data_IF_401487824507
#
_entry.id   IF_401487824507
#
_cell.length_a   1.000
_cell.length_b   1.000
_cell.length_c   1.000
_cell.angle_alpha   90.00
_cell.angle_beta   90.00
_cell.angle_gamma   90.00
#
_symmetry.space_group_name_H-M   'P 1'
#
loop_
_entity.id
_entity.type
_entity.pdbx_description
1 polymer ?
#
# COMPACT_ATOMS: atom_id res chain seq x y z
N UNK A 1 -16.35 -5.62 17.07
CA UNK A 1 -15.09 -5.04 17.70
C UNK A 1 -15.13 -3.89 17.38
N UNK A 2 -14.95 -3.05 18.61
CA UNK A 2 -14.52 -1.77 19.08
C UNK A 2 -13.70 -0.99 18.31
N UNK A 3 -13.52 0.07 17.53
CA UNK A 3 -12.17 0.80 16.74
C UNK A 3 -11.66 1.40 17.50
N UNK A 4 -11.86 0.67 18.58
CA UNK A 4 -10.62 1.58 20.04
C UNK A 4 -9.68 0.33 20.19
N UNK A 5 -9.82 -0.92 19.98
CA UNK A 5 -8.56 -1.68 19.73
C UNK A 5 -7.46 -1.44 18.31
N UNK A 6 -7.54 -0.63 17.76
CA UNK A 6 -6.35 -0.14 16.21
C UNK A 6 -6.06 0.79 16.62
N UNK A 7 -4.51 1.09 16.17
CA UNK A 7 -4.46 2.72 16.28
C UNK A 7 -4.05 2.81 14.62
N UNK A 8 -4.23 4.37 14.78
CA UNK A 8 -4.32 5.86 13.84
C UNK A 8 -2.75 5.83 13.54
N UNK A 9 -1.95 5.99 12.38
CA UNK A 9 -0.83 6.57 12.56
C UNK A 9 -0.51 7.19 11.08
N UNK A 10 -1.87 7.58 10.49
CA UNK A 10 -1.30 8.80 9.56
C UNK A 10 -1.32 10.00 10.02
N UNK A 11 -0.40 10.48 9.52
CA UNK A 11 -0.25 12.35 10.29
C UNK A 11 -0.21 13.03 9.46
N UNK A 12 -1.68 13.58 8.61
CA UNK A 12 -1.74 14.77 7.49
C UNK A 12 -0.66 16.12 7.80
N UNK A 13 0.46 16.53 6.65
CA UNK A 13 1.14 17.45 6.54
C UNK A 13 0.82 18.23 5.53
N UNK A 14 -0.68 19.05 4.74
CA UNK A 14 -0.60 19.39 3.50
C UNK A 14 0.31 20.08 3.05
N UNK A 15 1.11 20.85 3.51
CA UNK A 15 2.25 22.13 3.26
C UNK A 15 3.76 21.19 2.75
N UNK A 16 4.07 20.12 3.65
CA UNK A 16 5.13 18.80 3.53
C UNK A 16 4.64 17.95 1.99
N UNK A 17 3.78 17.39 2.12
CA UNK A 17 3.11 16.96 1.02
C UNK A 17 3.19 17.74 -0.41
N UNK A 18 2.83 18.68 -0.52
CA UNK A 18 2.97 19.95 -1.60
C UNK A 18 4.61 20.19 -1.47
N UNK A 19 5.62 20.56 -0.75
CA UNK A 19 6.67 20.81 -0.94
C UNK A 19 7.24 19.56 -1.71
N UNK A 20 7.19 18.25 -0.80
CA UNK A 20 7.77 16.93 -1.24
C UNK A 20 7.51 16.10 -2.73
N UNK A 21 5.88 16.62 -3.24
CA UNK A 21 5.32 16.82 -4.53
C UNK A 21 6.40 17.86 -5.59
N UNK A 22 6.46 18.96 -5.06
CA UNK A 22 7.05 19.59 -6.16
C UNK A 22 8.55 19.31 -6.34
N UNK A 23 8.79 18.50 -5.70
CA UNK A 23 10.77 17.76 -5.94
C UNK A 23 10.66 16.76 -6.81
N UNK A 24 9.22 15.49 -7.02
CA UNK A 24 9.33 15.06 -8.17
C UNK A 24 9.32 15.67 -9.45
N UNK A 25 9.84 14.57 -10.61
CA UNK A 25 10.12 15.36 -11.72
C UNK A 25 8.79 14.96 -12.46
N UNK A 26 7.91 14.36 -11.96
CA UNK A 26 6.75 14.10 -12.48
C UNK A 26 5.79 13.83 -11.29
N UNK A 27 4.98 14.58 -10.70
CA UNK A 27 4.34 14.57 -9.10
C UNK A 27 2.59 13.98 -9.58
N UNK A 28 2.83 13.58 -10.59
CA UNK A 28 1.30 13.12 -10.52
C UNK A 28 1.19 11.80 -11.73
N UNK A 29 0.08 10.95 -11.50
CA UNK A 29 0.69 9.73 -12.33
C UNK A 29 -0.07 10.14 -13.35
N UNK A 30 -1.02 11.13 -13.93
CA UNK A 30 -0.86 11.30 -15.06
C UNK A 30 0.65 11.76 -16.00
N UNK A 31 1.52 12.64 -15.09
CA UNK A 31 2.31 13.04 -15.75
C UNK A 31 3.62 12.03 -16.13
N UNK A 32 3.73 11.12 -14.49
CA UNK A 32 4.88 9.68 -14.65
C UNK A 32 4.66 8.89 -15.98
N UNK A 33 3.15 8.64 -15.98
CA UNK A 33 2.99 7.63 -17.00
C UNK A 33 1.35 8.08 -17.87
N UNK A 34 1.85 8.91 -18.71
CA UNK A 34 0.58 9.66 -19.36
C UNK A 34 -0.03 8.31 -20.44
N UNK A 35 0.58 7.32 -20.39
CA UNK A 35 -0.01 6.13 -21.56
C UNK A 35 -1.12 5.37 -20.48
N UNK A 36 -1.10 5.64 -19.24
CA UNK A 36 -1.72 4.74 -18.13
C UNK A 36 -3.06 5.19 -18.13
N UNK A 37 -3.75 4.24 -18.86
CA UNK A 37 -5.24 5.34 -19.33
C UNK A 37 -6.09 4.05 -18.39
N UNK A 38 -7.00 3.97 -17.77
CA UNK A 38 -8.30 3.23 -17.32
C UNK A 38 -9.17 3.15 -18.51
N UNK A 39 -9.77 1.94 -18.88
CA UNK A 39 -10.94 1.56 -19.91
C UNK A 39 -11.89 1.76 -19.35
N UNK A 40 -12.30 1.96 -18.29
CA UNK A 40 -13.78 2.18 -17.67
C UNK A 40 -14.49 0.84 -17.99
N UNK A 41 -13.82 -0.22 -18.24
CA UNK A 41 -14.72 -1.47 -18.09
C UNK A 41 -14.03 -2.72 -17.68
N UNK A 42 -12.24 -2.93 -17.61
CA UNK A 42 -12.09 -4.20 -17.13
C UNK A 42 -11.61 -3.97 -15.66
N UNK A 43 -12.47 -4.97 -15.16
CA UNK A 43 -12.43 -5.49 -13.67
C UNK A 43 -10.84 -5.99 -13.52
N UNK A 44 -9.73 -5.51 -12.63
CA UNK A 44 -8.72 -5.51 -12.59
C UNK A 44 -8.40 -6.23 -11.15
N UNK A 45 -8.09 -6.89 -10.81
CA UNK A 45 -7.48 -6.76 -9.35
C UNK A 45 -5.73 -7.51 -9.19
N UNK A 46 -4.77 -7.16 -8.48
CA UNK A 46 -3.66 -7.35 -8.40
C UNK A 46 -3.38 -8.30 -7.33
N UNK A 47 -3.70 -8.45 -6.45
CA UNK A 47 -4.20 -9.88 -5.37
C UNK A 47 -3.76 -10.95 -5.99
N UNK A 48 -3.66 -11.71 -7.34
CA UNK A 48 -3.50 -12.65 -7.63
C UNK A 48 -2.05 -12.99 -8.16
N UNK A 49 -1.47 -11.72 -8.42
CA UNK A 49 0.13 -11.73 -9.17
C UNK A 49 0.63 -11.79 -7.50
N UNK A 50 0.30 -11.37 -6.22
CA UNK A 50 0.62 -11.52 -5.44
C UNK A 50 0.69 -13.01 -5.15
N UNK A 51 -0.52 -13.76 -4.63
CA UNK A 51 -0.43 -14.74 -4.71
C UNK A 51 -0.18 -15.87 -5.26
N UNK A 52 0.71 -15.72 -6.85
CA UNK A 52 1.43 -16.64 -7.19
C UNK A 52 3.11 -16.50 -6.38
N UNK A 53 3.60 -15.14 -6.64
CA UNK A 53 4.63 -14.75 -5.61
C UNK A 53 4.72 -15.30 -4.38
N UNK A 54 3.68 -15.65 -3.71
CA UNK A 54 3.65 -15.54 -2.30
C UNK A 54 2.33 -16.52 -1.83
N UNK A 55 2.34 -18.10 -1.71
CA UNK A 55 0.86 -18.70 -1.93
C UNK A 55 0.27 -18.60 -0.57
N UNK A 56 1.03 -18.55 0.54
CA UNK A 56 1.38 -18.27 2.07
C UNK A 56 0.89 -17.04 2.41
N UNK A 57 1.02 -16.26 1.72
CA UNK A 57 0.44 -14.49 1.80
C UNK A 57 -0.94 -14.41 3.16
N UNK A 58 -0.59 -13.83 4.32
CA UNK A 58 -1.43 -13.13 5.52
C UNK A 58 -1.16 -11.88 5.33
N UNK A 59 -2.13 -10.96 5.08
CA UNK A 59 -2.30 -9.25 5.71
C UNK A 59 -1.31 -8.87 6.63
N UNK A 60 -1.77 -9.56 8.40
CA UNK A 60 -1.13 -9.80 9.28
C UNK A 60 -2.07 -8.12 10.18
N UNK A 61 -1.37 -8.03 11.35
CA UNK A 61 -1.79 -6.89 11.75
C UNK A 61 -0.77 -5.82 12.45
N UNK A 62 -1.17 -4.38 11.74
CA UNK A 62 -0.33 -3.30 12.97
C UNK A 62 -0.76 -3.09 14.58
N UNK A 63 -1.39 -4.00 14.35
CA UNK A 63 -2.10 -3.93 16.18
C UNK A 63 -2.25 -2.22 16.95
N UNK A 64 -1.64 -2.27 17.90
CA UNK A 64 -1.89 -0.46 18.76
C UNK A 64 -0.84 -0.07 18.44
N UNK A 65 -0.15 -0.16 17.23
CA UNK A 65 1.08 0.91 16.94
C UNK A 65 0.63 1.47 15.58
N UNK A 66 1.13 3.09 15.45
CA UNK A 66 0.32 3.71 14.45
C UNK A 66 1.54 3.96 13.46
N UNK A 67 1.79 2.86 12.88
CA UNK A 67 2.49 2.04 11.67
C UNK A 67 1.64 1.99 10.97
N UNK A 68 0.49 2.83 10.32
CA UNK A 68 -0.35 1.85 9.17
C UNK A 68 0.17 2.65 7.64
N UNK A 69 1.27 3.55 8.14
CA UNK A 69 2.18 4.03 6.57
C UNK A 69 3.21 3.44 5.91
N UNK A 70 3.74 2.61 7.52
CA UNK A 70 4.53 1.30 7.01
C UNK A 70 3.97 0.34 5.82
N UNK A 71 2.68 -0.16 6.72
CA UNK A 71 1.88 -0.98 6.55
C UNK A 71 1.52 -1.07 4.83
N UNK A 72 0.70 0.19 4.82
CA UNK A 72 0.13 0.59 3.38
C UNK A 72 1.26 0.30 2.53
N UNK A 73 2.59 1.13 2.33
CA UNK A 73 3.42 1.19 1.49
C UNK A 73 4.02 -0.48 1.36
N UNK A 74 4.29 -1.38 2.07
CA UNK A 74 4.95 -2.55 2.18
C UNK A 74 3.78 -3.24 1.03
N UNK A 75 2.87 -3.44 1.58
CA UNK A 75 1.77 -4.16 0.71
C UNK A 75 1.67 -3.63 -0.65
N UNK A 76 2.21 -2.64 -0.56
CA UNK A 76 2.44 -1.22 -2.46
C UNK A 76 2.93 -1.77 -2.81
N UNK A 77 4.36 -2.26 -2.20
CA UNK A 77 5.54 -2.63 -2.70
C UNK A 77 5.65 -4.36 -2.96
N UNK A 78 5.09 -4.99 -2.47
CA UNK A 78 4.98 -6.18 -2.92
C UNK A 78 3.89 -6.71 -3.76
N UNK A 79 2.86 -6.28 -4.06
CA UNK A 79 1.72 -6.21 -4.98
C UNK A 79 2.66 -5.72 -6.91
N UNK A 80 3.46 -4.67 -6.96
CA UNK A 80 4.36 -3.75 -7.32
C UNK A 80 5.21 -4.72 -8.11
N UNK A 81 6.26 -5.45 -7.17
CA UNK A 81 6.87 -6.42 -7.49
C UNK A 81 6.11 -7.82 -8.01
N UNK A 82 5.31 -8.07 -7.47
CA UNK A 82 4.37 -9.27 -7.72
C UNK A 82 3.51 -8.90 -9.29
N UNK A 83 3.44 -8.25 -9.67
CA UNK A 83 2.72 -7.47 -10.65
C UNK A 83 4.12 -7.52 -12.19
N UNK A 84 5.24 -6.80 -11.43
CA UNK A 84 6.40 -6.46 -12.26
C UNK A 84 6.73 -8.19 -12.66
N UNK A 85 6.91 -9.43 -11.71
CA UNK A 85 7.19 -10.86 -12.28
C UNK A 85 6.11 -11.17 -13.04
N UNK A 86 4.95 -11.11 -12.42
CA UNK A 86 3.95 -11.93 -12.99
C UNK A 86 3.48 -11.72 -14.97
N UNK A 87 3.16 -10.11 -15.01
CA UNK A 87 2.34 -9.49 -15.95
C UNK A 87 3.49 -9.10 -16.96
N UNK A 88 4.10 -7.84 -16.51
CA UNK A 88 5.95 -7.61 -17.28
C UNK A 88 6.61 -8.04 -17.22
N UNK A 89 6.97 -9.47 -16.67
CA UNK A 89 7.74 -10.53 -16.80
C UNK A 89 9.34 -10.00 -17.24
N UNK A 90 9.16 -8.87 -15.49
CA UNK A 90 10.63 -8.16 -15.30
C UNK A 90 11.64 -9.35 -15.01
N UNK A 91 12.80 -8.98 -15.28
CA UNK A 91 14.30 -9.78 -14.83
C UNK A 91 14.11 -9.80 -12.84
N UNK A 92 13.39 -9.56 -12.64
CA UNK A 92 12.80 -9.39 -10.94
C UNK A 92 12.40 -11.15 -10.35
N UNK A 93 13.55 -11.15 -9.41
CA UNK A 93 12.98 -12.52 -8.76
C UNK A 93 12.12 -12.01 -7.53
N UNK A 94 11.38 -12.59 -6.64
CA UNK A 94 10.74 -12.80 -5.48
C UNK A 94 11.52 -13.16 -4.37
N UNK A 95 12.00 -12.16 -3.70
CA UNK A 95 12.66 -12.36 -2.67
C UNK A 95 12.08 -12.44 -1.22
N UNK A 96 11.06 -12.31 -1.08
CA UNK A 96 10.35 -12.59 0.04
C UNK A 96 8.86 -11.18 0.54
N UNK A 97 8.15 -10.98 1.20
CA UNK A 97 7.41 -9.96 1.66
C UNK A 97 8.14 -8.76 2.20
N UNK A 98 7.92 -7.45 2.15
CA UNK A 98 8.93 -6.37 2.28
C UNK A 98 8.05 -6.04 3.99
N UNK A 99 9.52 -5.81 4.48
CA UNK A 99 9.15 -5.91 5.92
C UNK A 99 8.43 -4.49 6.28
N UNK A 100 7.72 -4.15 7.41
CA UNK A 100 6.02 -3.42 7.37
C UNK A 100 7.22 -2.29 8.08
N UNK A 101 8.21 -2.20 8.94
CA UNK A 101 8.96 -1.99 9.87
C UNK A 101 10.08 -1.19 9.02
N UNK A 102 10.88 -1.77 8.32
CA UNK A 102 11.22 -1.19 7.51
C UNK A 102 10.85 0.19 7.01
N UNK A 103 9.67 0.51 5.89
CA UNK A 103 8.76 1.53 5.79
C UNK A 103 8.40 2.14 6.84
N UNK A 104 8.08 1.99 7.64
CA UNK A 104 7.69 2.70 9.47
C UNK A 104 9.38 3.47 9.52
N UNK A 105 10.13 2.65 9.84
CA UNK A 105 11.30 3.14 10.78
C UNK A 105 12.13 4.34 9.58
N UNK A 106 12.04 3.74 8.22
CA UNK A 106 12.74 4.80 7.41
C UNK A 106 11.88 5.97 7.07
N UNK A 107 10.57 6.04 7.29
CA UNK A 107 9.80 7.31 6.82
C UNK A 107 9.73 8.27 7.94
N UNK A 108 9.89 7.90 9.38
CA UNK A 108 9.74 8.54 10.59
C UNK A 108 10.92 8.87 10.91
N UNK A 109 12.04 8.43 11.21
CA UNK A 109 13.11 8.35 11.75
C UNK A 109 14.19 9.11 10.48
N UNK A 110 14.86 8.39 9.72
CA UNK A 110 15.65 8.79 8.59
C UNK A 110 14.89 10.17 7.84
N UNK A 111 13.72 9.39 7.45
CA UNK A 111 13.56 10.72 5.90
C UNK A 111 12.45 11.73 6.91
N UNK A 112 12.20 11.66 7.68
CA UNK A 112 11.57 12.71 8.79
C UNK A 112 12.48 13.54 10.17
N UNK A 113 12.99 12.69 10.53
CA UNK A 113 13.65 13.13 11.89
C UNK A 113 13.07 12.87 12.89
N UNK A 114 11.61 11.98 13.26
CA UNK A 114 10.93 11.59 14.55
C UNK A 114 11.58 10.60 15.03
N UNK A 115 12.37 10.99 16.08
CA UNK A 115 13.23 10.34 16.74
C UNK A 115 12.14 9.44 17.97
N UNK A 116 12.57 8.84 19.00
CA UNK A 116 11.83 8.20 20.85
C UNK A 116 11.87 9.53 21.21
N UNK A 117 12.66 10.31 21.13
CA UNK A 117 12.40 11.36 22.11
C UNK A 117 11.20 12.73 21.45
N UNK A 118 10.61 12.57 20.47
CA UNK A 118 9.98 13.69 20.08
C UNK A 118 8.39 13.37 19.43
N UNK A 119 8.22 12.39 19.88
CA UNK A 119 6.31 11.62 20.48
C UNK A 119 5.66 10.91 20.09
N UNK A 120 4.75 10.48 20.21
CA UNK A 120 4.24 9.31 19.47
C UNK A 120 3.99 8.55 18.06
N UNK A 121 3.41 7.80 17.86
CA UNK A 121 3.28 6.70 17.05
C UNK A 121 2.84 7.68 15.51
N UNK A 122 3.21 7.02 14.37
CA UNK A 122 3.18 8.09 12.89
C UNK A 122 3.87 8.48 11.96
N UNK A 123 3.40 8.88 10.83
CA UNK A 123 3.82 8.93 10.00
C UNK A 123 3.78 9.81 9.19
N UNK A 124 4.14 10.21 7.36
CA UNK A 124 3.17 10.45 6.20
C UNK A 124 2.99 9.81 5.12
N UNK A 125 2.29 10.07 4.49
CA UNK A 125 2.68 9.47 3.07
C UNK A 125 3.30 9.76 2.73
N UNK A 126 3.99 10.75 2.23
CA UNK A 126 4.80 11.62 1.92
C UNK A 126 6.09 11.06 1.97
N UNK A 127 6.65 11.01 3.28
CA UNK A 127 7.62 10.59 4.29
C UNK A 127 8.02 9.36 3.89
N UNK A 128 6.72 8.29 3.94
CA UNK A 128 7.09 6.69 2.80
C UNK A 128 7.16 7.10 1.76
N UNK A 129 6.93 7.91 0.90
CA UNK A 129 7.18 7.51 -0.74
C UNK A 129 8.81 8.32 -0.98
N UNK A 130 8.85 8.91 0.06
CA UNK A 130 10.51 9.43 0.15
C UNK A 130 11.61 8.44 0.79
N UNK A 131 10.89 7.77 1.90
CA UNK A 131 11.19 6.54 2.27
C UNK A 131 11.94 5.37 0.91
N UNK A 132 11.09 4.80 0.40
CA UNK A 132 11.01 3.59 -0.47
C UNK A 132 12.09 4.30 -1.05
N UNK A 133 12.21 5.70 -2.00
CA UNK A 133 12.92 6.09 -2.73
C UNK A 133 14.33 6.46 -2.88
N UNK A 134 14.51 6.88 -1.29
CA UNK A 134 15.89 7.48 -0.90
C UNK A 134 16.76 6.07 -0.66
N UNK A 135 16.17 5.18 0.48
CA UNK A 135 16.22 3.95 1.34
C UNK A 135 15.98 2.76 0.94
N UNK A 136 15.24 2.68 0.49
CA UNK A 136 14.34 1.44 -0.02
C UNK A 136 13.58 0.36 0.63
N UNK A 137 13.48 -0.83 0.96
CA UNK A 137 12.96 -1.71 1.81
C UNK A 137 14.21 -2.79 2.35
N UNK A 138 13.59 -3.91 3.13
CA UNK A 138 13.85 -4.80 3.28
C UNK A 138 12.67 -5.86 3.47
N UNK A 139 12.95 -7.57 3.02
CA UNK A 139 12.31 -8.49 3.28
C UNK A 139 12.60 -9.65 4.13
N UNK A 140 11.44 -9.78 4.46
CA UNK A 140 11.22 -11.13 5.28
C UNK A 140 12.24 -12.73 4.10
N UNK A 141 12.90 -12.91 5.53
CA UNK A 141 13.76 -14.58 5.01
C UNK A 141 14.69 -14.43 4.32
N UNK A 142 15.30 -12.83 4.27
CA UNK A 142 16.37 -12.33 3.01
C UNK A 142 17.62 -12.19 4.39
N UNK A 143 18.87 -13.07 3.90
CA UNK A 143 19.70 -12.83 4.48
C UNK A 143 20.71 -11.06 4.08
N UNK A 144 21.11 -10.93 5.17
CA UNK A 144 22.01 -9.10 5.01
C UNK A 144 23.05 -9.30 5.87
N UNK A 145 23.91 -10.00 5.79
CA UNK A 145 24.89 -10.23 6.24
C UNK A 145 24.92 -11.84 6.76
N UNK A 146 25.20 -11.49 8.99
CA UNK A 146 24.72 -12.29 9.58
C UNK A 146 23.02 -12.56 10.15
N UNK A 147 22.27 -11.10 8.90
CA UNK A 147 21.06 -10.81 10.06
C UNK A 147 19.80 -11.67 8.84
N UNK A 148 19.19 -12.55 9.21
CA UNK A 148 18.19 -13.26 8.65
C UNK A 148 16.62 -12.54 9.47
N UNK A 149 15.90 -11.90 9.03
CA UNK A 149 14.50 -11.12 9.84
C UNK A 149 13.06 -11.88 9.64
N UNK A 150 12.87 -13.00 10.29
CA UNK A 150 11.55 -13.91 10.44
C UNK A 150 10.12 -12.92 10.20
N UNK A 151 9.27 -13.67 9.99
CA UNK A 151 7.63 -12.93 10.10
C UNK A 151 7.47 -12.52 11.57
N UNK A 152 7.94 -12.82 12.69
CA UNK A 152 7.28 -12.92 13.78
C UNK A 152 8.24 -11.59 14.63
N UNK A 153 7.16 -11.49 14.93
CA UNK A 153 7.57 -9.95 16.55
C UNK A 153 7.02 -8.83 15.53
N UNK A 154 6.36 -8.45 14.63
CA UNK A 154 6.04 -7.36 13.38
C UNK A 154 5.44 -6.05 14.57
N UNK A 155 4.93 -6.06 15.28
CA UNK A 155 4.54 -5.30 16.21
C UNK A 155 5.52 -4.60 17.07
N UNK A 156 6.30 -5.61 17.59
CA UNK A 156 7.37 -5.21 18.66
C UNK A 156 8.66 -4.26 17.26
N UNK A 157 8.71 -4.62 16.57
CA UNK A 157 9.80 -4.31 15.41
C UNK A 157 8.96 -3.19 15.05
N UNK A 158 7.75 -2.55 14.73
CA UNK A 158 7.42 -1.73 14.10
C UNK A 158 7.72 -0.68 15.21
N UNK A 159 7.53 -1.13 16.36
CA UNK A 159 7.86 -0.08 17.65
C UNK A 159 9.22 0.43 17.67
N UNK A 160 9.85 -0.64 17.65
CA UNK A 160 11.64 -0.23 17.72
C UNK A 160 11.95 0.10 16.65
N UNK A 161 11.65 0.27 15.50
CA UNK A 161 11.87 0.79 14.43
C UNK A 161 11.80 2.36 13.77
N UNK A 162 10.54 2.29 14.54
CA UNK A 162 9.52 3.28 14.40
C UNK A 162 10.28 4.86 15.58
N UNK A 163 10.82 4.19 16.09
CA UNK A 163 11.53 5.12 17.42
C UNK A 163 12.99 5.26 17.20
N UNK A 164 13.63 4.15 16.79
CA UNK A 164 15.25 4.58 16.74
C UNK A 164 15.57 4.44 15.37
N UNK A 165 14.79 4.41 14.14
CA UNK A 165 15.48 4.07 13.07
C UNK A 165 15.55 2.57 12.73
N UNK A 166 15.93 1.95 11.43
CA UNK A 166 15.95 0.93 10.72
C UNK A 166 17.61 1.00 11.53
N UNK A 167 17.85 0.02 11.99
CA UNK A 167 19.54 -0.27 12.07
C UNK A 167 20.80 -0.14 10.94
N UNK A 168 21.67 0.57 11.43
CA UNK A 168 22.35 1.65 10.29
C UNK A 168 23.21 0.13 9.30
N UNK A 169 23.77 -1.03 9.90
CA UNK A 169 23.82 -2.19 9.01
C UNK A 169 23.14 -2.61 8.14
N UNK A 170 22.04 -2.51 8.26
CA UNK A 170 20.71 -3.11 7.25
C UNK A 170 20.63 -1.78 5.67
N UNK A 171 20.79 -0.61 6.32
CA UNK A 171 20.24 0.38 5.37
C UNK A 171 21.03 0.00 3.99
N UNK A 172 22.39 -0.37 4.21
CA UNK A 172 22.71 -0.50 2.90
C UNK A 172 22.27 -1.68 1.48
N UNK A 173 21.63 -2.86 2.11
CA UNK A 173 21.05 -3.44 1.79
C UNK A 173 19.51 -3.05 1.42
N UNK A 174 19.36 -2.22 2.43
CA UNK A 174 18.06 -1.61 1.92
C UNK A 174 18.04 -0.90 0.63
N UNK A 175 18.93 0.02 0.63
CA UNK A 175 19.58 0.75 -0.85
C UNK A 175 19.41 0.55 -2.00
N UNK A 176 19.38 -1.38 -2.09
CA UNK A 176 19.35 -1.83 -3.36
C UNK A 176 17.98 -1.92 -3.63
N UNK A 177 16.84 -1.77 -2.95
CA UNK A 177 15.31 -2.38 -3.39
C UNK A 177 14.82 -1.06 -3.25
N UNK A 178 15.43 0.57 -3.71
CA UNK A 178 14.73 1.73 -3.94
C UNK A 178 13.74 1.14 -5.03
N UNK A 179 12.12 1.99 -5.10
CA UNK A 179 11.73 2.15 -6.23
C UNK A 179 12.52 2.98 -7.30
N UNK A 180 12.00 3.06 -8.37
CA UNK A 180 12.88 4.23 -9.80
C UNK A 180 11.81 4.95 -9.33
N UNK A 181 10.86 5.02 -9.19
CA UNK A 181 9.53 6.60 -9.63
C UNK A 181 8.50 6.53 -8.31
N UNK A 182 8.16 7.71 -7.38
CA UNK A 182 7.06 7.63 -6.85
C UNK A 182 6.27 8.91 -7.69
N UNK A 183 4.84 8.84 -7.21
CA UNK A 183 4.35 9.70 -7.74
C UNK A 183 2.48 9.92 -7.20
N UNK A 184 1.82 10.80 -7.53
CA UNK A 184 0.87 10.69 -6.59
C UNK A 184 -0.46 10.31 -7.54
N UNK A 185 -1.36 9.84 -7.05
CA UNK A 185 -2.43 9.43 -7.10
C UNK A 185 -3.63 10.96 -7.02
N UNK A 186 -4.09 11.19 -7.44
CA UNK A 186 -5.22 12.50 -7.42
C UNK A 186 -6.59 12.05 -7.16
N UNK A 187 -7.33 11.32 -8.14
CA UNK A 187 -8.28 10.89 -8.11
C UNK A 187 -8.38 9.53 -8.35
N UNK A 188 -9.99 9.28 -8.50
CA UNK A 188 -10.38 7.73 -8.90
C UNK A 188 -9.47 7.75 -10.35
N UNK A 189 -9.57 8.14 -11.07
CA UNK A 189 -9.46 7.84 -12.77
C UNK A 189 -8.07 7.76 -12.95
N UNK A 190 -7.11 8.28 -12.18
CA UNK A 190 -5.78 8.14 -11.81
C UNK A 190 -5.55 6.81 -11.09
N UNK A 191 -6.41 6.50 -9.71
CA UNK A 191 -6.17 5.47 -9.31
C UNK A 191 -5.98 4.01 -9.76
N UNK A 192 -7.60 4.56 -10.98
CA UNK A 192 -8.10 3.33 -11.50
C UNK A 192 -7.06 2.86 -12.35
N UNK A 193 -6.04 3.64 -13.28
CA UNK A 193 -5.21 3.73 -14.55
C UNK A 193 -4.25 3.38 -13.68
N UNK A 194 -3.93 3.01 -12.97
CA UNK A 194 -2.70 2.99 -11.79
C UNK A 194 -2.63 1.35 -11.67
N UNK A 195 -3.96 0.87 -11.11
CA UNK A 195 -4.13 -0.27 -10.67
C UNK A 195 -4.62 -0.98 -12.10
N UNK A 196 -5.06 -0.90 -13.01
CA UNK A 196 -5.42 -1.26 -13.98
C UNK A 196 -3.93 -1.95 -15.50
N UNK A 197 -2.79 -0.89 -14.91
CA UNK A 197 -1.48 -1.21 -15.36
C UNK A 197 -0.87 -1.63 -14.30
N UNK A 198 -1.37 -2.46 -13.27
CA UNK A 198 -0.18 -3.89 -12.26
C UNK A 198 0.19 -2.53 -11.09
N UNK A 199 -0.58 -1.30 -10.96
CA UNK A 199 0.34 -0.71 -9.65
C UNK A 199 -1.01 -0.14 -8.62
N UNK A 200 -0.57 -0.30 -7.53
CA UNK A 200 -1.24 -0.13 -6.28
C UNK A 200 -1.02 0.67 -5.72
N UNK A 201 -2.41 1.56 -5.36
CA UNK A 201 -2.27 3.30 -4.73
C UNK A 201 -1.92 3.08 -3.42
N UNK A 202 -1.11 3.41 -2.70
CA UNK A 202 -0.91 3.66 -0.99
C UNK A 202 -1.81 5.08 -0.68
N UNK A 203 -3.00 4.43 -0.11
CA UNK A 203 -4.26 6.02 0.13
C UNK A 203 -3.82 6.32 1.54
N UNK A 204 -3.16 7.55 2.16
CA UNK A 204 -3.41 8.09 3.31
C UNK A 204 -4.31 9.13 3.41
N UNK A 205 -5.42 9.38 4.26
CA UNK A 205 -6.51 10.15 4.13
C UNK A 205 -7.21 9.78 5.80
N UNK A 206 -7.78 11.63 6.26
CA UNK A 206 -9.25 11.11 7.40
C UNK A 206 -9.99 10.46 7.31
N UNK A 207 -10.47 9.73 5.80
CA UNK A 207 -11.68 9.00 5.75
C UNK A 207 -11.91 7.73 6.66
N UNK A 208 -13.43 7.60 7.75
CA UNK A 208 -13.09 6.45 8.09
C UNK A 208 -14.53 5.83 7.10
N UNK A 209 -14.70 4.46 7.67
CA UNK A 209 -15.75 3.45 6.74
C UNK A 209 -16.05 3.04 8.36
N UNK A 210 -17.26 2.15 7.57
CA UNK A 210 -17.92 1.30 8.42
C UNK A 210 -17.02 -0.26 8.40
N UNK A 211 -16.98 -1.42 9.57
CA UNK A 211 -16.30 -2.02 9.50
C UNK A 211 -17.78 -3.51 8.82
N UNK A 212 -18.59 -2.84 8.21
CA UNK A 212 -19.50 -3.85 7.65
C UNK A 212 -19.68 -3.51 5.99
N UNK A 213 -19.81 -4.79 5.20
CA UNK A 213 -19.43 -4.45 3.74
C UNK A 213 -21.09 -4.87 3.75
N UNK A 214 -21.67 -4.12 2.71
CA UNK A 214 -23.13 -4.08 1.84
C UNK A 214 -23.37 -5.47 1.43
N UNK A 215 -24.20 -5.68 0.30
CA UNK A 215 -24.21 -6.63 -0.22
C UNK A 215 -23.38 -6.75 -1.59
N UNK A 216 -22.98 -5.29 -2.14
CA UNK A 216 -21.86 -5.51 -3.00
C UNK A 216 -20.23 -5.45 -2.36
N UNK A 217 -20.46 -5.83 -1.54
CA UNK A 217 -19.04 -5.27 -0.93
C UNK A 217 -18.33 -4.21 -0.30
N UNK A 218 -19.05 -3.06 -0.47
CA UNK A 218 -18.84 -1.97 0.08
C UNK A 218 -18.86 -1.42 1.40
N UNK A 219 -17.78 -0.82 1.92
CA UNK A 219 -18.01 -0.38 3.49
C UNK A 219 -18.67 1.37 3.10
N UNK A 220 -19.70 1.49 3.98
CA UNK A 220 -20.06 3.12 3.76
C UNK A 220 -18.57 3.98 4.98
N UNK A 221 -18.64 4.72 3.81
CA UNK A 221 -17.75 6.00 4.62
C UNK A 221 -18.39 6.92 5.57
N UNK A 222 -17.74 7.01 6.71
CA UNK A 222 -18.37 7.28 7.70
C UNK A 222 -17.27 8.00 9.07
N UNK A 223 -17.25 8.36 9.71
CA UNK A 223 -15.97 9.04 10.66
C UNK A 223 -14.67 9.23 10.30
N UNK A 224 -13.86 9.48 11.04
CA UNK A 224 -12.72 9.76 11.37
C UNK A 224 -11.53 9.03 11.53
N UNK A 225 -10.88 8.87 10.40
CA UNK A 225 -9.41 7.75 10.51
C UNK A 225 -7.88 7.98 10.29
N UNK A 226 -7.62 8.88 10.97
CA UNK A 226 -6.32 9.49 10.62
C UNK A 226 -5.32 8.09 9.67
N UNK A 227 -5.74 7.17 8.65
CA UNK A 227 -4.87 5.77 8.37
C UNK A 227 -4.56 5.96 7.03
N UNK A 228 -3.45 4.94 6.77
CA UNK A 228 -2.91 4.47 5.47
C UNK A 228 -3.14 3.25 5.13
N UNK A 229 -3.72 2.84 3.76
CA UNK A 229 -4.21 1.65 3.30
C UNK A 229 -3.07 1.56 2.12
N UNK A 230 -4.21 0.37 1.32
CA UNK A 230 -3.42 -0.15 0.14
C UNK A 230 -5.09 -0.45 -1.14
N UNK A 231 -4.70 0.10 -1.89
CA UNK A 231 -5.78 -0.05 -3.01
C UNK A 231 -5.18 -0.76 -4.10
N UNK A 232 -5.62 -1.79 -4.06
CA UNK A 232 -5.51 -3.40 -4.88
C UNK A 232 -6.36 -3.63 -6.19
N UNK A 233 -7.24 -2.95 -6.66
CA UNK A 233 -8.13 -3.87 -7.23
C UNK A 233 -9.50 -2.53 -7.94
N UNK A 234 -9.61 -2.52 -9.06
CA UNK A 234 -11.01 -1.92 -9.54
C UNK A 234 -11.62 -2.39 -9.86
N UNK A 235 -12.91 -2.13 -10.02
CA UNK A 235 -14.53 -2.22 -10.41
C UNK A 235 -15.30 -1.27 -11.35
N UNK A 236 -15.95 -1.36 -12.14
CA UNK A 236 -16.84 -0.34 -12.73
C UNK A 236 -18.06 -1.09 -13.11
N UNK A 237 -18.46 -0.75 -13.84
CA UNK A 237 -20.36 -1.07 -13.64
C UNK A 237 -21.26 -0.05 -12.97
N UNK A 238 -22.47 -0.38 -12.52
CA UNK A 238 -23.39 0.40 -12.17
C UNK A 238 -23.06 0.89 -10.97
N UNK A 239 -22.09 0.81 -10.01
CA UNK A 239 -20.75 1.11 -8.52
C UNK A 239 -19.66 0.74 -8.76
N UNK A 240 -18.99 1.57 -9.44
CA UNK A 240 -17.52 1.77 -9.82
C UNK A 240 -16.76 1.92 -8.60
N UNK A 241 -15.60 1.47 -7.93
CA UNK A 241 -15.11 1.87 -7.29
C UNK A 241 -13.66 0.98 -6.60
N UNK A 242 -12.46 1.06 -6.08
CA UNK A 242 -11.07 0.49 -5.72
C UNK A 242 -11.61 -0.04 -4.43
N UNK A 243 -11.02 -1.77 -4.80
CA UNK A 243 -10.51 -2.90 -3.22
C UNK A 243 -9.58 -1.89 -2.44
N UNK A 244 -10.22 -1.86 -1.75
CA UNK A 244 -9.25 -1.16 -0.23
C UNK A 244 -8.62 -2.58 0.38
N UNK A 245 -7.59 -2.60 0.76
CA UNK A 245 -6.68 -3.90 1.81
C UNK A 245 -6.10 -2.74 3.11
N UNK A 246 -6.56 -3.27 4.13
CA UNK A 246 -6.46 -2.42 5.40
C UNK A 246 -5.68 -3.77 6.49
N UNK A 247 -4.62 -3.05 7.66
CA UNK A 247 -3.37 -3.67 7.83
C UNK A 247 -4.22 -4.10 9.55
N UNK A 248 -5.77 -4.15 9.47
CA UNK A 248 -5.65 -4.44 10.93
C UNK A 248 -6.45 -6.15 11.39
N UNK A 249 -5.35 -6.93 10.37
CA UNK A 249 -5.95 -8.50 10.71
C UNK A 249 -6.64 -9.28 10.02
N UNK A 250 -7.17 -10.37 10.23
CA UNK A 250 -7.60 -11.46 9.41
C UNK A 250 -9.39 -10.92 9.82
N UNK A 251 -9.90 -10.65 10.37
CA UNK A 251 -11.27 -10.23 10.73
C UNK A 251 -12.17 -9.07 10.42
N UNK A 252 -11.55 -8.48 10.89
CA UNK A 252 -12.01 -6.44 10.90
C UNK A 252 -13.19 -6.00 9.96
N UNK A 253 -13.38 -6.95 9.25
CA UNK A 253 -14.12 -6.26 7.65
C UNK A 253 -15.43 -7.44 7.92
N UNK A 254 -16.66 -7.18 8.23
CA UNK A 254 -17.59 -8.19 8.58
C UNK A 254 -18.78 -7.97 7.04
N UNK A 255 -19.79 -8.69 6.92
CA UNK A 255 -20.60 -8.55 5.66
C UNK A 255 -20.25 -9.34 4.49
N UNK A 256 -20.83 -9.22 3.12
CA UNK A 256 -20.65 -9.80 1.84
C UNK A 256 -19.55 -9.16 1.16
N UNK A 257 -18.84 -10.15 1.07
CA UNK A 257 -17.63 -9.42 0.12
C UNK A 257 -17.49 -9.79 -1.41
N UNK A 258 -17.19 -9.19 -2.35
CA UNK A 258 -16.95 -9.30 -4.07
C UNK A 258 -15.85 -9.53 -4.65
N UNK A 259 -14.80 -10.32 -5.26
CA UNK A 259 -15.55 -10.96 -5.44
C UNK A 259 -16.11 -12.47 -4.89
N UNK A 260 -17.02 -13.63 -5.27
CA UNK A 260 -17.73 -14.64 -4.01
C UNK A 260 -16.57 -15.40 -3.65
N UNK A 261 -15.29 -15.67 -4.92
CA UNK A 261 -14.33 -16.41 -5.10
C UNK A 261 -12.98 -15.98 -4.44
N UNK A 262 -13.19 -15.08 -3.55
CA UNK A 262 -11.93 -14.04 -3.44
C UNK A 262 -11.71 -14.91 -2.31
N UNK A 263 -10.26 -14.83 -2.27
CA UNK A 263 -8.99 -15.70 -1.28
C UNK A 263 -9.10 -15.27 0.21
N UNK A 264 -9.50 -16.00 1.08
CA UNK A 264 -9.68 -15.87 2.81
C UNK A 264 -8.79 -14.63 3.21
N UNK A 265 -7.22 -14.90 2.66
CA UNK A 265 -6.30 -13.62 3.47
C UNK A 265 -7.19 -12.31 3.00
N UNK A 266 -7.42 -12.21 1.72
CA UNK A 266 -7.71 -10.95 0.64
C UNK A 266 -8.65 -10.63 1.53
N UNK A 267 -9.87 -11.59 1.54
CA UNK A 267 -11.07 -11.55 1.98
C UNK A 267 -11.79 -10.86 3.29
N UNK A 268 -10.57 -10.80 3.93
CA UNK A 268 -10.49 -11.27 5.50
C UNK A 268 -10.02 -8.89 5.46
N UNK A 269 -9.22 -8.88 5.13
CA UNK A 269 -8.39 -7.71 5.49
C UNK A 269 -8.86 -6.70 4.69
N UNK A 270 -10.28 -6.87 3.47
CA UNK A 270 -10.48 -5.61 2.59
C UNK A 270 -11.87 -5.35 2.23
N UNK A 271 -12.31 -4.35 1.79
CA UNK A 271 -13.35 -3.96 1.28
C UNK A 271 -13.44 -3.02 0.37
N UNK A 272 -14.52 -2.72 -0.57
CA UNK A 272 -14.83 -1.69 -1.80
C UNK A 272 -15.16 -0.37 -1.55
N UNK A 273 -14.16 0.74 -2.15
CA UNK A 273 -14.62 1.93 -1.79
C UNK A 273 -15.58 2.81 -3.29
N UNK A 274 -16.76 3.51 -2.81
CA UNK A 274 -17.04 4.12 -3.88
C UNK A 274 -16.13 5.16 -4.31
N UNK A 275 -15.96 5.40 -5.89
CA UNK A 275 -15.18 5.97 -6.53
C UNK A 275 -15.04 7.36 -6.40
N UNK A 276 -16.12 7.98 -5.66
CA UNK A 276 -16.31 9.21 -5.57
C UNK A 276 -15.63 9.67 -4.14
N UNK A 277 -15.57 8.98 -3.23
CA UNK A 277 -15.15 8.04 -1.68
C UNK A 277 -13.56 8.38 -2.11
N UNK A 278 -13.06 7.39 -3.02
CA UNK A 278 -11.62 7.34 -3.31
C UNK A 278 -11.12 8.63 -3.77
N UNK A 279 -12.02 9.37 -4.71
CA UNK A 279 -11.54 10.75 -5.32
C UNK A 279 -11.62 11.31 -4.47
N UNK A 280 -12.44 12.01 -2.69
CA UNK A 280 -12.22 12.45 -2.02
C UNK A 280 -11.04 12.34 -1.24
N UNK A 281 -10.48 10.77 -0.86
CA UNK A 281 -9.23 10.48 -0.24
C UNK A 281 -8.43 10.99 -1.01
N UNK A 282 -8.39 10.20 -2.13
CA UNK A 282 -6.63 10.65 -3.27
C UNK A 282 -7.00 12.34 -3.28
N UNK A 283 -7.63 13.09 -2.53
CA UNK A 283 -7.67 14.94 -3.16
C UNK A 283 -6.93 15.41 -2.51
N UNK A 284 -6.29 14.59 -1.06
CA UNK A 284 -5.65 15.31 0.27
C UNK A 284 -4.46 14.88 -0.63
N UNK A 285 -3.88 14.96 -1.62
CA UNK A 285 -2.78 15.17 -2.17
C UNK A 285 -1.46 14.25 -1.68
N UNK A 286 -1.76 13.13 -0.66
CA UNK A 286 -0.48 12.44 0.50
C UNK A 286 -0.84 11.21 -0.45
N UNK A 287 -1.73 10.73 -1.21
CA UNK A 287 -0.87 9.53 -1.59
C UNK A 287 -0.52 8.63 -3.05
N UNK A 288 0.51 8.06 -3.09
CA UNK A 288 1.12 8.01 -3.92
C UNK A 288 1.48 6.35 -4.87
N UNK A 289 1.54 6.34 -5.71
CA UNK A 289 2.37 5.24 -6.59
C UNK A 289 3.58 4.81 -7.01
N UNK A 290 3.70 3.41 -6.87
CA UNK A 290 5.17 3.56 -6.69
C UNK A 290 5.44 2.56 -7.68
N UNK A 291 6.80 2.80 -8.67
CA UNK A 291 6.91 2.06 -9.87
C UNK A 291 8.24 1.30 -9.47
N UNK A 292 8.09 0.35 -9.68
CA UNK A 292 9.32 -0.83 -9.70
C UNK A 292 10.81 -0.59 -10.41
N UNK A 293 11.85 -1.08 -11.11
CA UNK A 293 13.27 -0.38 -11.28
C UNK A 293 12.89 0.06 -12.96
N UNK A 294 11.87 -0.17 -13.44
CA UNK A 294 11.80 0.43 -15.03
C UNK A 294 10.89 1.19 -15.04
N UNK A 295 10.57 2.68 -13.87
CA UNK A 295 9.60 3.38 -14.05
C UNK A 295 8.30 2.63 -14.36
N UNK A 296 7.29 3.59 -14.49
CA UNK A 296 5.54 3.48 -15.26
C UNK A 296 5.26 2.67 -16.57
N UNK A 297 5.43 1.28 -16.45
CA UNK A 297 5.05 0.98 -17.82
C UNK A 297 3.57 0.32 -18.54
N UNK A 298 3.20 0.84 -19.57
CA UNK A 298 1.82 0.17 -19.57
C UNK A 298 1.85 -1.34 -20.03
N UNK A 299 0.99 -1.49 -19.21
CA UNK A 299 0.76 -3.04 -18.95
C UNK A 299 -0.77 -3.91 -18.91
N UNK A 300 -0.74 -4.71 -19.66
CA UNK A 300 -2.24 -5.22 -20.03
C UNK A 300 -2.50 -6.50 -18.62
N UNK A 301 -3.16 -6.02 -17.56
CA UNK A 301 -3.61 -7.36 -16.47
C UNK A 301 -4.72 -7.71 -17.17
N UNK A 302 -4.96 -8.88 -16.58
CA UNK A 302 -5.66 -10.22 -17.68
C UNK A 302 -7.63 -9.51 -16.63
N UNK A 303 -8.55 -9.26 -17.22
CA UNK A 303 -9.52 -9.01 -16.56
C UNK A 303 -9.89 -9.76 -15.33
N UNK A 304 -11.03 -9.82 -14.36
CA UNK A 304 -10.82 -10.78 -13.71
C UNK A 304 -12.34 -11.53 -13.87
N UNK A 305 -11.77 -12.90 -14.14
CA UNK A 305 -12.84 -13.93 -14.67
C UNK A 305 -13.65 -14.66 -13.96
N UNK A 306 -13.04 -14.98 -12.65
CA UNK A 306 -13.12 -16.18 -11.61
C UNK A 306 -12.09 -16.68 -11.53
N UNK A 307 -11.64 -17.06 -12.86
CA UNK A 307 -11.13 -18.30 -13.13
C UNK A 307 -9.61 -18.52 -13.19
N UNK A 308 -8.71 -16.96 -12.88
CA UNK A 308 -7.49 -16.61 -12.78
C UNK A 308 -6.42 -17.73 -11.53
N UNK A 309 -6.67 -18.42 -10.98
CA UNK A 309 -6.65 -19.46 -9.55
C UNK A 309 -6.78 -20.68 -9.89
N UNK A 310 -6.74 -21.27 -11.39
CA UNK A 310 -7.25 -22.62 -11.71
C UNK A 310 -6.03 -23.75 -11.33
#
# INVERSE_FOLDING_TARGET
>A
MTLDAHAFGYEPDPAGAEAFASTLPRPTLAQAGPDLVADGKTETHLWPALLQCSPGWKRGSQGMVGSCVGWGSSLAVDLTSACDIVYRREPEVWRGRTIEASLYGFSRVEARGKTMNNGGDGSTGFHAAKAIREFGCLHYGVEYGSVVIAEGGKQDRDRWWGRNGVPDELEPYAKERRCSEVTLAVDFEQAAAAIQNGYPVVVCSGQGFSMSRDADGFCKAGGTWWHCMCLAAVRWGKRPGLLCMNSWGDSNTTGKHYPENMPTAVRNCSFWIDADVCTRMLSGRDSYVYAGYSGFKRTQIPNWTGDILG
#
